data_IF_563117033259
#
_entry.id   IF_563117033259
#
_cell.length_a   1.000
_cell.length_b   1.000
_cell.length_c   1.000
_cell.angle_alpha   90.00
_cell.angle_beta   90.00
_cell.angle_gamma   90.00
#
_symmetry.space_group_name_H-M   'P 1'
#
loop_
_entity.id
_entity.type
_entity.pdbx_description
1 polymer ?
#
# COMPACT_ATOMS: atom_id res chain seq x y z
N UNK A 1 30.68 -14.25 14.54
CA UNK A 1 31.19 -14.15 12.94
C UNK A 1 30.36 -12.76 12.72
N UNK A 2 30.97 -11.18 12.82
CA UNK A 2 30.50 -10.44 12.04
C UNK A 2 30.99 -10.36 10.23
N UNK A 3 29.59 -10.06 9.92
CA UNK A 3 29.75 -9.76 8.31
C UNK A 3 30.81 -9.12 8.22
N UNK A 4 31.44 -8.54 7.39
CA UNK A 4 32.11 -7.70 6.59
C UNK A 4 31.02 -6.74 6.03
N UNK A 5 30.72 -5.72 6.26
CA UNK A 5 30.05 -4.47 5.62
C UNK A 5 31.19 -4.33 4.61
N UNK A 6 30.49 -4.47 3.37
CA UNK A 6 31.08 -4.00 2.03
C UNK A 6 30.08 -2.88 1.38
N UNK A 7 30.84 -1.67 1.83
CA UNK A 7 30.49 -0.57 1.66
C UNK A 7 30.58 -0.20 0.18
N UNK A 8 30.74 -0.81 -1.16
CA UNK A 8 30.35 -0.71 -2.12
C UNK A 8 28.79 -1.31 -2.32
N UNK A 9 28.81 -2.78 -2.07
CA UNK A 9 27.57 -3.12 -2.19
C UNK A 9 26.23 -2.52 -1.65
N UNK A 10 26.76 -1.61 -0.46
CA UNK A 10 25.55 -1.07 0.03
C UNK A 10 25.17 0.70 -1.06
N UNK A 11 25.96 0.76 -1.53
CA UNK A 11 26.36 2.28 -2.39
C UNK A 11 25.92 1.83 -3.71
N UNK A 12 25.78 0.43 -3.99
CA UNK A 12 25.23 0.15 -5.34
C UNK A 12 24.24 -0.41 -5.19
N UNK A 13 23.17 -0.71 -3.53
CA UNK A 13 22.07 -0.69 -3.49
C UNK A 13 21.62 0.28 -3.48
N UNK A 14 21.94 1.05 -2.29
CA UNK A 14 21.47 2.82 -2.37
C UNK A 14 21.35 3.37 -3.65
N UNK A 15 22.04 3.30 -4.55
CA UNK A 15 21.83 4.37 -6.14
C UNK A 15 20.99 3.43 -6.57
N UNK A 16 20.66 2.16 -7.03
CA UNK A 16 19.69 1.01 -7.36
C UNK A 16 18.29 1.59 -6.95
N UNK A 17 18.01 1.73 -5.77
CA UNK A 17 16.82 2.32 -5.05
C UNK A 17 16.55 3.89 -5.19
N UNK A 18 17.35 4.48 -5.41
CA UNK A 18 17.21 6.04 -5.46
C UNK A 18 17.08 6.03 -6.68
N UNK A 19 17.49 5.54 -8.36
CA UNK A 19 17.44 5.53 -9.14
C UNK A 19 15.62 5.00 -9.50
N UNK A 20 15.57 4.07 -8.98
CA UNK A 20 13.92 3.36 -9.45
C UNK A 20 12.28 4.30 -8.41
N UNK A 21 13.02 4.53 -7.59
CA UNK A 21 12.51 5.84 -6.42
C UNK A 21 12.24 7.37 -7.67
N UNK A 22 12.96 7.57 -8.09
CA UNK A 22 13.55 8.58 -8.93
C UNK A 22 11.95 8.70 -9.92
N UNK A 23 11.92 7.41 -10.69
CA UNK A 23 11.40 7.07 -11.52
C UNK A 23 9.94 7.02 -11.14
N UNK A 24 9.10 6.29 -10.20
CA UNK A 24 8.42 6.45 -9.76
C UNK A 24 7.52 7.82 -9.11
N UNK A 25 8.62 8.83 -8.23
CA UNK A 25 8.42 9.89 -7.63
C UNK A 25 7.61 10.98 -8.62
N UNK A 26 8.99 10.55 -9.94
CA UNK A 26 8.55 12.19 -10.46
C UNK A 26 8.18 11.92 -11.76
N UNK A 27 7.41 10.57 -12.17
CA UNK A 27 6.68 10.34 -13.30
C UNK A 27 5.11 11.12 -13.27
N UNK A 28 4.68 11.33 -14.43
CA UNK A 28 3.47 12.18 -14.86
C UNK A 28 2.08 11.35 -14.44
N UNK A 29 2.49 9.69 -14.77
CA UNK A 29 1.28 9.17 -14.31
C UNK A 29 1.13 8.74 -13.50
N UNK A 30 2.20 8.87 -12.19
CA UNK A 30 2.33 8.56 -10.71
C UNK A 30 0.89 8.89 -10.02
N UNK A 31 0.28 8.14 -9.38
CA UNK A 31 -1.19 8.47 -8.69
C UNK A 31 -0.60 9.00 -7.17
N UNK A 32 -1.21 9.94 -6.53
CA UNK A 32 -1.14 9.75 -5.00
C UNK A 32 -1.70 9.06 -4.80
N UNK A 33 -1.51 8.65 -3.43
CA UNK A 33 -2.43 7.23 -2.49
C UNK A 33 -2.41 7.84 -1.11
N UNK A 34 -3.09 7.05 -0.51
CA UNK A 34 -3.37 7.15 0.76
C UNK A 34 -3.87 6.09 1.38
N UNK A 35 -2.62 5.48 2.45
CA UNK A 35 -2.81 3.70 2.50
C UNK A 35 -2.90 3.86 4.02
N UNK A 36 -3.72 2.32 4.24
CA UNK A 36 -4.04 2.05 5.04
C UNK A 36 -3.23 0.29 5.39
N UNK A 37 -3.19 0.08 6.64
CA UNK A 37 -2.74 -1.09 7.21
C UNK A 37 -4.02 -1.73 7.53
N UNK A 38 -4.11 -2.95 7.20
CA UNK A 38 -5.65 -3.86 7.42
C UNK A 38 -4.64 -4.41 8.95
N UNK A 39 -5.47 -4.01 9.65
CA UNK A 39 -5.22 -4.87 11.35
C UNK A 39 -6.13 -5.45 11.55
N UNK A 40 -5.74 -7.18 12.12
CA UNK A 40 -7.06 -8.08 12.89
C UNK A 40 -6.92 -7.66 14.34
N UNK A 41 -8.15 -7.00 14.88
CA UNK A 41 -8.36 -6.55 15.94
C UNK A 41 -8.45 -8.09 17.07
N UNK A 42 -7.85 -8.23 17.92
CA UNK A 42 -8.12 -9.20 19.09
C UNK A 42 -9.39 -9.30 19.59
N UNK A 43 -9.75 -10.71 19.83
CA UNK A 43 -11.16 -10.83 20.54
C UNK A 43 -11.02 -10.26 21.81
N UNK A 44 -11.59 -9.30 22.56
CA UNK A 44 -11.31 -9.24 24.09
C UNK A 44 -11.73 -10.12 24.85
N UNK A 45 -11.20 -10.35 26.19
CA UNK A 45 -11.82 -11.59 26.84
C UNK A 45 -13.59 -10.90 27.40
N UNK A 46 -14.35 -11.89 26.53
CA UNK A 46 -15.94 -11.84 27.30
C UNK A 46 -16.99 -11.04 26.01
N UNK A 47 -16.36 -10.78 24.68
CA UNK A 47 -17.22 -10.01 23.68
C UNK A 47 -17.47 -11.32 22.72
N UNK A 48 -18.92 -11.53 22.19
CA UNK A 48 -18.60 -11.87 20.74
C UNK A 48 -18.36 -11.89 19.74
N UNK A 49 -17.89 -12.28 19.02
CA UNK A 49 -17.37 -11.60 17.48
C UNK A 49 -18.90 -10.59 16.90
N UNK A 50 -19.47 -10.65 16.63
CA UNK A 50 -20.61 -10.17 16.41
C UNK A 50 -20.79 -8.88 17.35
N UNK A 51 -20.53 -8.44 18.22
CA UNK A 51 -20.02 -7.14 18.86
C UNK A 51 -18.88 -6.46 18.62
N UNK A 52 -17.89 -6.90 17.85
CA UNK A 52 -16.19 -6.41 17.99
C UNK A 52 -16.38 -6.31 16.14
N UNK A 53 -17.72 -6.46 15.18
CA UNK A 53 -17.33 -6.34 13.64
C UNK A 53 -18.33 -4.77 14.06
N UNK A 54 -17.95 -3.34 13.24
CA UNK A 54 -18.09 -2.62 12.82
C UNK A 54 -19.36 -2.63 12.26
N UNK A 55 -20.33 -1.36 13.08
CA UNK A 55 -21.54 -0.95 13.05
C UNK A 55 -22.14 -0.91 11.23
N UNK A 56 -22.77 -1.76 10.72
CA UNK A 56 -23.01 -1.99 9.47
C UNK A 56 -22.14 -3.06 8.50
N UNK A 57 -21.43 -3.79 8.92
CA UNK A 57 -21.26 -4.92 8.11
C UNK A 57 -22.01 -6.31 8.28
N UNK A 58 -22.97 -6.94 7.67
CA UNK A 58 -23.42 -8.06 7.54
C UNK A 58 -22.31 -9.23 7.71
N UNK A 59 -22.86 -9.66 8.66
CA UNK A 59 -22.25 -11.17 9.51
C UNK A 59 -22.58 -12.15 8.62
N UNK A 60 -21.82 -12.51 7.68
CA UNK A 60 -21.83 -13.87 6.90
C UNK A 60 -21.69 -15.02 8.15
N UNK A 61 -20.52 -15.14 8.64
CA UNK A 61 -20.20 -16.44 9.64
C UNK A 61 -19.56 -15.72 10.54
N UNK A 62 -20.03 -16.47 11.71
CA UNK A 62 -18.90 -16.36 13.09
C UNK A 62 -17.58 -17.00 12.95
N UNK A 63 -16.96 -17.35 12.10
CA UNK A 63 -15.64 -18.28 11.89
C UNK A 63 -14.67 -17.63 10.66
N UNK A 64 -15.28 -16.76 9.71
CA UNK A 64 -15.17 -15.92 8.84
C UNK A 64 -14.56 -14.22 8.95
N UNK A 65 -14.92 -13.67 9.97
CA UNK A 65 -15.24 -12.48 9.57
C UNK A 65 -14.29 -12.15 11.14
N UNK A 66 -13.03 -11.87 11.00
CA UNK A 66 -12.23 -10.88 11.43
C UNK A 66 -12.54 -9.27 11.77
N UNK A 67 -13.17 -8.86 12.53
CA UNK A 67 -12.64 -7.12 13.09
C UNK A 67 -11.94 -6.46 12.69
N UNK A 68 -11.43 -6.01 11.45
CA UNK A 68 -10.89 -5.20 11.00
C UNK A 68 -10.58 -3.89 10.64
N UNK A 69 -9.37 -3.03 11.45
CA UNK A 69 -9.26 -2.32 11.66
C UNK A 69 -8.35 -1.56 11.07
N UNK A 70 -8.13 -0.56 10.18
CA UNK A 70 -7.21 0.08 9.19
C UNK A 70 -6.54 1.37 10.08
N UNK A 71 -5.52 1.07 10.14
CA UNK A 71 -4.34 1.85 10.74
C UNK A 71 -3.84 2.50 9.91
N UNK A 72 -3.82 4.30 9.76
CA UNK A 72 -2.96 4.74 8.92
C UNK A 72 -1.68 4.45 8.58
N UNK A 73 -1.30 4.34 7.46
CA UNK A 73 0.34 4.70 7.37
C UNK A 73 1.24 6.11 6.43
N UNK A 74 -0.01 6.34 5.49
CA UNK A 74 0.82 7.85 5.09
C UNK A 74 0.10 7.62 3.96
N UNK A 75 1.23 8.36 3.05
CA UNK A 75 1.27 8.77 1.26
C UNK A 75 1.90 7.95 0.78
N UNK A 76 1.59 7.59 -0.72
CA UNK A 76 2.32 7.04 -0.81
C UNK A 76 2.36 7.03 -2.74
N UNK A 77 2.86 7.45 -3.95
CA UNK A 77 3.15 6.93 -5.20
C UNK A 77 2.80 5.89 -5.68
N UNK A 78 1.78 5.68 -6.82
CA UNK A 78 1.44 4.48 -7.18
C UNK A 78 1.57 4.51 -8.46
N UNK A 79 2.89 3.77 -9.78
CA UNK A 79 2.92 3.86 -10.99
C UNK A 79 2.66 2.22 -11.63
N UNK A 80 1.48 2.58 -11.90
CA UNK A 80 0.72 1.53 -12.77
C UNK A 80 1.68 1.16 -13.75
N UNK A 81 1.85 -0.36 -14.05
CA UNK A 81 3.37 -1.15 -14.93
C UNK A 81 2.74 -1.33 -16.47
N UNK A 82 1.22 -3.07 -15.74
CA UNK A 82 0.86 -4.03 -16.36
C UNK A 82 -0.32 -4.11 -16.16
N UNK A 83 -1.62 -4.29 -16.60
CA UNK A 83 -2.40 -4.88 -16.18
C UNK A 83 -2.76 -6.48 -16.20
N UNK A 84 -3.13 -6.97 -15.77
CA UNK A 84 -3.66 -8.65 -15.12
C UNK A 84 -5.24 -8.52 -15.37
N UNK A 85 -5.76 -9.48 -16.60
CA UNK A 85 -7.08 -9.39 -16.51
C UNK A 85 -8.03 -10.19 -15.64
N UNK A 86 -7.42 -10.25 -14.74
CA UNK A 86 -8.30 -10.91 -13.56
C UNK A 86 -8.03 -10.42 -12.37
N UNK A 87 -8.19 -11.13 -11.07
CA UNK A 87 -8.18 -10.36 -9.61
C UNK A 87 -7.49 -11.70 -9.02
N UNK A 88 -6.30 -11.42 -8.18
CA UNK A 88 -5.37 -12.63 -8.10
C UNK A 88 -5.62 -13.08 -6.89
N UNK A 89 -6.22 -14.45 -6.32
CA UNK A 89 -6.25 -14.94 -5.04
C UNK A 89 -5.03 -14.09 -3.92
N UNK A 90 -5.29 -13.97 -2.99
CA UNK A 90 -4.44 -13.76 -1.58
C UNK A 90 -3.07 -15.01 -1.97
N UNK A 91 -3.37 -15.89 -2.07
CA UNK A 91 -1.93 -16.96 -1.83
C UNK A 91 -1.36 -17.33 -3.26
N UNK A 92 -1.77 -16.32 -4.74
CA UNK A 92 -1.09 -16.55 -6.02
C UNK A 92 -1.92 -18.02 -6.29
N UNK A 93 -2.87 -18.45 -5.65
CA UNK A 93 -3.33 -20.20 -6.18
C UNK A 93 -4.12 -20.06 -7.71
N UNK A 94 -4.82 -18.87 -7.96
CA UNK A 94 -5.71 -18.67 -8.93
C UNK A 94 -6.04 -17.49 -9.33
N UNK A 95 -6.56 -17.14 -10.46
CA UNK A 95 -7.09 -15.34 -10.77
C UNK A 95 -8.82 -15.61 -10.73
N UNK A 96 -9.34 -15.17 -10.51
CA UNK A 96 -10.59 -14.82 -10.65
C UNK A 96 -10.71 -13.62 -11.85
N UNK A 97 -11.95 -14.48 -12.86
CA UNK A 97 -11.87 -13.65 -13.69
C UNK A 97 -13.35 -12.96 -13.75
N UNK A 98 -13.08 -11.55 -13.38
CA UNK A 98 -14.17 -10.34 -13.33
C UNK A 98 -13.83 -9.00 -12.72
N UNK A 99 -12.39 -9.18 -12.31
CA UNK A 99 -11.66 -7.55 -11.45
C UNK A 99 -10.81 -7.63 -11.87
N UNK A 100 -10.19 -6.59 -12.41
CA UNK A 100 -8.66 -6.46 -12.60
C UNK A 100 -7.52 -6.30 -11.20
N UNK A 101 -6.79 -6.95 -11.97
CA UNK A 101 -5.71 -6.73 -11.01
C UNK A 101 -4.32 -5.86 -11.65
N UNK A 102 -3.02 -5.13 -10.89
CA UNK A 102 -2.52 -4.85 -11.74
C UNK A 102 -1.13 -4.66 -11.32
N UNK A 103 -0.13 -4.65 -11.45
CA UNK A 103 1.41 -4.47 -11.45
C UNK A 103 1.47 -2.91 -11.03
N UNK A 104 2.55 -2.63 -9.79
CA UNK A 104 2.39 -1.40 -9.67
C UNK A 104 3.67 -1.29 -8.92
N UNK A 105 4.41 -0.32 -9.03
CA UNK A 105 5.55 0.37 -8.27
C UNK A 105 5.06 1.06 -7.48
N UNK A 106 5.47 1.17 -6.01
CA UNK A 106 5.51 2.28 -5.07
C UNK A 106 5.99 2.56 -4.31
N UNK A 107 6.30 4.14 -3.91
CA UNK A 107 7.15 4.89 -2.98
C UNK A 107 6.11 5.52 -2.13
N UNK A 108 6.64 5.39 -1.19
CA UNK A 108 5.96 5.87 0.26
C UNK A 108 6.46 7.41 0.05
N UNK A 109 6.20 8.30 0.26
CA UNK A 109 6.49 9.52 1.25
C UNK A 109 5.90 10.29 1.79
N UNK A 110 6.21 11.55 2.87
CA UNK A 110 5.75 12.06 3.61
C UNK A 110 5.13 13.25 2.82
N UNK A 111 4.22 13.50 3.16
CA UNK A 111 2.88 14.67 2.96
C UNK A 111 3.50 16.27 2.58
N UNK A 112 4.27 16.29 3.77
CA UNK A 112 4.68 17.61 4.33
C UNK A 112 6.19 18.01 2.70
N UNK A 113 6.88 17.03 2.21
CA UNK A 113 7.71 16.72 1.37
C UNK A 113 6.55 16.78 -0.04
N UNK A 114 5.54 16.87 -0.76
CA UNK A 114 4.79 16.31 -1.63
C UNK A 114 5.36 17.66 -2.71
N UNK A 115 5.62 18.63 -2.03
CA UNK A 115 5.61 20.44 -3.29
C UNK A 115 7.23 20.09 -3.83
N UNK A 116 8.20 18.77 -3.09
CA UNK A 116 9.52 18.97 -3.87
C UNK A 116 9.97 17.64 -3.88
N UNK A 117 9.97 17.04 -5.29
CA UNK A 117 10.15 15.56 -5.12
C UNK A 117 11.50 15.28 -4.81
N UNK A 118 12.42 15.94 -5.05
CA UNK A 118 14.17 15.77 -4.65
C UNK A 118 13.79 16.13 -2.79
N UNK A 119 12.76 16.32 -2.24
CA UNK A 119 12.58 15.68 -0.37
C UNK A 119 12.06 14.84 -0.32
N UNK A 120 11.13 14.87 -0.92
CA UNK A 120 10.42 13.27 -1.44
C UNK A 120 11.12 12.04 -1.21
N UNK A 121 12.19 12.75 -3.00
CA UNK A 121 13.43 11.20 -2.67
C UNK A 121 14.47 11.04 -1.52
N UNK A 122 15.07 11.95 -1.11
CA UNK A 122 15.46 11.82 -0.24
C UNK A 122 15.09 11.56 1.26
N UNK A 123 13.94 12.07 1.68
CA UNK A 123 13.18 11.52 2.56
C UNK A 123 12.40 10.49 2.79
N UNK A 124 12.44 8.94 3.16
CA UNK A 124 11.69 7.66 2.53
C UNK A 124 11.51 7.97 4.01
N UNK A 125 9.72 7.48 3.73
CA UNK A 125 9.44 6.67 5.52
C UNK A 125 9.09 5.67 5.41
N UNK A 126 9.27 5.14 7.12
CA UNK A 126 10.19 3.74 7.44
C UNK A 126 9.05 2.88 7.32
N UNK A 127 8.87 2.87 6.27
CA UNK A 127 7.36 1.94 6.20
C UNK A 127 7.37 1.17 4.56
N UNK A 128 7.19 -0.26 4.11
CA UNK A 128 7.37 -0.47 3.03
C UNK A 128 5.66 -1.41 2.69
N UNK A 129 4.88 -0.92 1.45
CA UNK A 129 3.50 -2.27 1.21
C UNK A 129 3.76 -3.62 1.35
N UNK A 130 2.90 -3.91 2.24
CA UNK A 130 2.33 -5.34 2.77
C UNK A 130 1.21 -5.79 1.86
N UNK A 131 1.14 -7.27 1.94
CA UNK A 131 0.00 -7.57 1.84
C UNK A 131 -1.43 -7.04 2.52
N UNK A 132 -2.33 -7.17 1.95
CA UNK A 132 -3.11 -6.72 2.64
C UNK A 132 -3.51 -5.28 3.29
N UNK A 133 -2.12 -4.40 2.78
CA UNK A 133 -2.52 -2.96 3.09
C UNK A 133 -3.38 -2.39 1.89
N UNK A 134 -4.06 -1.75 2.15
CA UNK A 134 -5.04 -1.00 1.23
C UNK A 134 -4.57 0.58 0.72
N UNK A 135 -4.63 1.13 -0.62
CA UNK A 135 -4.43 2.25 -0.85
C UNK A 135 -5.77 2.82 -1.87
N UNK A 136 -5.70 4.01 -1.01
CA UNK A 136 -6.65 4.98 -2.04
C UNK A 136 -6.28 5.70 -2.73
N UNK A 137 -6.34 5.34 -3.80
CA UNK A 137 -5.82 6.22 -5.24
C UNK A 137 -6.64 7.04 -5.43
N UNK A 138 -6.03 8.66 -5.54
CA UNK A 138 -6.93 9.97 -5.36
C UNK A 138 -6.44 10.13 -7.58
N UNK A 139 -7.58 9.93 -7.97
CA UNK A 139 -7.50 10.44 -9.74
C UNK A 139 -8.17 11.48 -9.79
N UNK A 140 -8.84 12.23 -9.03
CA UNK A 140 -9.28 13.75 -8.84
C UNK A 140 -10.03 13.72 -7.60
N UNK A 141 -10.42 15.51 -7.19
CA UNK A 141 -11.05 15.70 -6.30
C UNK A 141 -12.52 14.85 -5.95
N UNK A 142 -12.89 14.38 -6.60
CA UNK A 142 -14.15 13.28 -6.50
C UNK A 142 -13.74 11.54 -7.07
N UNK A 143 -13.25 11.37 -7.18
CA UNK A 143 -13.06 10.19 -7.88
C UNK A 143 -11.44 9.25 -6.89
N UNK A 144 -11.95 8.82 -6.17
CA UNK A 144 -10.91 7.82 -5.25
C UNK A 144 -11.31 6.11 -6.03
N UNK A 145 -10.26 5.43 -6.22
CA UNK A 145 -10.51 3.92 -6.48
C UNK A 145 -9.45 3.37 -5.50
N UNK A 146 -10.24 2.44 -4.97
CA UNK A 146 -9.41 1.58 -3.69
C UNK A 146 -9.07 0.10 -4.24
N UNK A 147 -7.44 -0.45 -3.99
CA UNK A 147 -6.89 -1.36 -4.23
C UNK A 147 -6.49 -1.83 -3.18
N UNK A 148 -5.89 -2.85 -3.32
CA UNK A 148 -5.46 -3.29 -2.02
C UNK A 148 -4.11 -4.44 -2.50
N UNK A 149 -3.26 -4.57 -1.84
CA UNK A 149 -1.90 -4.91 -1.91
C UNK A 149 -1.90 -6.29 -1.79
N UNK A 150 -1.73 -7.45 -2.83
CA UNK A 150 -1.95 -8.64 -2.77
C UNK A 150 -0.72 -9.48 -2.75
N UNK A 151 0.19 -8.60 -2.95
CA UNK A 151 1.91 -9.25 -2.75
C UNK A 151 2.86 -8.66 -3.58
N UNK A 152 3.65 -8.78 -3.83
CA UNK A 152 4.93 -7.94 -4.10
C UNK A 152 5.82 -9.47 -5.05
N UNK A 153 5.68 -9.11 -6.28
CA UNK A 153 6.47 -9.06 -7.24
C UNK A 153 7.98 -8.84 -7.60
N UNK A 154 9.08 -9.69 -7.93
CA UNK A 154 10.67 -9.76 -7.53
C UNK A 154 11.30 -9.99 -6.18
N UNK A 155 11.41 -10.97 -6.14
CA UNK A 155 12.60 -11.73 -4.71
C UNK A 155 13.65 -11.50 -5.57
N UNK A 156 14.14 -10.32 -5.50
CA UNK A 156 15.52 -10.17 -6.18
C UNK A 156 16.27 -10.85 -4.78
N UNK A 157 17.67 -11.49 -4.39
CA UNK A 157 18.45 -11.90 -3.61
C UNK A 157 18.89 -10.59 -3.10
N UNK A 158 18.82 -9.47 -3.99
CA UNK A 158 19.81 -8.69 -3.66
C UNK A 158 18.54 -6.91 -3.19
N UNK A 159 18.96 -6.57 -1.90
CA UNK A 159 18.02 -5.12 -1.53
C UNK A 159 17.80 -4.14 -2.66
N UNK A 160 16.73 -4.12 -2.57
CA UNK A 160 15.99 -2.38 -3.33
C UNK A 160 16.38 -2.18 -4.72
N UNK A 161 15.41 -3.07 -5.62
CA UNK A 161 15.68 -2.26 -7.04
C UNK A 161 13.99 -1.78 -7.77
N UNK A 162 13.37 -1.27 -6.81
CA UNK A 162 11.56 -1.10 -7.09
C UNK A 162 11.11 -2.43 -7.11
N UNK A 163 10.58 -2.73 -6.01
CA UNK A 163 9.93 -3.41 -5.51
C UNK A 163 8.99 -3.27 -6.68
N UNK A 164 7.74 -4.58 -6.96
CA UNK A 164 6.75 -4.56 -7.82
C UNK A 164 6.02 -5.38 -6.91
N UNK A 165 4.39 -4.24 -7.09
CA UNK A 165 3.25 -5.13 -6.57
C UNK A 165 2.17 -5.01 -6.77
N UNK A 166 1.72 -6.48 -6.49
CA UNK A 166 0.61 -6.78 -7.16
C UNK A 166 -0.89 -6.42 -6.56
N UNK A 167 -1.70 -5.73 -6.78
CA UNK A 167 -3.16 -4.88 -6.60
C UNK A 167 -4.12 -5.48 -7.45
N UNK A 168 -5.28 -5.78 -6.49
CA UNK A 168 -6.87 -6.07 -7.29
C UNK A 168 -7.62 -4.90 -6.89
N UNK A 169 -8.06 -4.84 -7.36
CA UNK A 169 -9.10 -3.64 -7.13
C UNK A 169 -10.82 -4.06 -6.01
N UNK A 170 -10.69 -2.74 -5.36
CA UNK A 170 -11.17 -3.20 -4.32
C UNK A 170 -12.86 -2.54 -4.31
N UNK A 171 -14.05 -2.60 -3.83
CA UNK A 171 -15.15 -1.84 -3.52
C UNK A 171 -14.89 -0.62 -2.98
N UNK A 172 -15.39 0.49 -2.80
CA UNK A 172 -15.51 1.45 -2.29
C UNK A 172 -15.61 1.27 -0.82
N UNK A 173 -14.37 1.90 -0.11
CA UNK A 173 -14.34 1.88 1.69
C UNK A 173 -15.43 2.81 2.00
N UNK A 174 -16.60 3.64 1.60
CA UNK A 174 -17.08 4.96 1.94
C UNK A 174 -17.07 5.12 3.56
N UNK A 175 -16.57 4.41 4.86
CA UNK A 175 -15.92 4.94 6.22
C UNK A 175 -14.49 4.87 6.27
N UNK A 176 -13.42 4.67 5.00
CA UNK A 176 -12.14 5.66 5.68
C UNK A 176 -12.18 6.45 4.55
N UNK A 177 -11.29 7.89 5.37
CA UNK A 177 -11.53 8.95 4.81
C UNK A 177 -9.79 8.80 4.24
N UNK A 178 -10.10 9.34 2.90
CA UNK A 178 -9.18 9.14 1.88
C UNK A 178 -7.78 10.02 1.64
N UNK A 179 -8.01 11.21 2.60
CA UNK A 179 -7.50 12.22 2.87
C UNK A 179 -7.79 13.11 3.82
N UNK A 180 -6.55 13.20 4.76
CA UNK A 180 -6.35 14.46 5.94
C UNK A 180 -7.03 15.85 5.40
N UNK A 181 -8.16 16.57 6.02
CA UNK A 181 -8.21 18.12 5.84
C UNK A 181 -7.19 18.19 5.98
N UNK A 182 -6.56 19.78 5.45
CA UNK A 182 -5.72 20.72 5.25
C UNK A 182 -5.76 21.13 7.04
N UNK A 183 -7.02 21.22 7.71
CA UNK A 183 -6.94 21.66 9.14
C UNK A 183 -6.36 20.87 9.93
N UNK A 184 -6.02 19.59 9.90
CA UNK A 184 -5.79 18.55 10.62
C UNK A 184 -3.70 18.48 10.65
N UNK A 185 -3.29 19.10 9.22
CA UNK A 185 -1.85 19.57 8.90
C UNK A 185 -1.43 20.48 9.52
N UNK A 186 -1.48 21.24 10.34
CA UNK A 186 -1.52 22.49 10.72
C UNK A 186 -1.57 22.30 12.54
N UNK A 187 -1.66 21.37 13.03
CA UNK A 187 -1.66 20.92 14.80
C UNK A 187 -0.31 20.15 15.10
#
# INVERSE_FOLDING_TARGET
MLRPIRQETNRVAAGRRLAARSIVITHLSALNSFVFRRQIDPIKDGETRAESVYPGAELLSTQEEHATSYKELGYAKVLLDSFIPGSVFNDYSDINVGEPAFNAQVEPFFIENSESGREMLRNIPDWRPRKGDIFALIIDESTIKWIECVGSIGQSLTEDHGEKYVFNTRDSLSHLEPFKNQDELLE
#
